data_IF_343500510554
#
_entry.id   IF_343500510554
#
_cell.length_a   1.000
_cell.length_b   1.000
_cell.length_c   1.000
_cell.angle_alpha   90.00
_cell.angle_beta   90.00
_cell.angle_gamma   90.00
#
_symmetry.space_group_name_H-M   'P 1'
#
loop_
_entity.id
_entity.type
_entity.pdbx_description
1 polymer ?
#
# COMPACT_ATOMS: atom_id res chain seq x y z
N UNK A 1 -47.09 35.19 -36.06
CA UNK A 1 -45.66 34.37 -35.10
C UNK A 1 -46.18 33.53 -34.99
N UNK A 2 -45.00 32.47 -35.98
CA UNK A 2 -43.91 31.69 -36.11
C UNK A 2 -43.92 30.72 -34.36
N UNK A 3 -44.34 29.00 -34.72
CA UNK A 3 -43.73 28.37 -35.18
C UNK A 3 -42.50 28.14 -35.16
N UNK A 4 -41.29 27.11 -34.88
CA UNK A 4 -40.08 26.81 -35.09
C UNK A 4 -40.08 26.24 -33.49
N UNK A 5 -40.30 24.84 -32.87
CA UNK A 5 -39.02 23.54 -33.59
C UNK A 5 -37.76 23.66 -33.82
N UNK A 6 -37.26 23.01 -32.57
CA UNK A 6 -36.08 22.11 -32.30
C UNK A 6 -34.82 22.80 -32.08
N UNK A 7 -33.71 22.20 -31.26
CA UNK A 7 -32.72 21.85 -31.10
C UNK A 7 -32.19 21.30 -29.50
N UNK A 8 -32.47 20.37 -29.66
CA UNK A 8 -30.92 19.20 -28.98
C UNK A 8 -31.18 19.54 -27.33
N UNK A 9 -30.34 18.37 -27.11
CA UNK A 9 -29.99 17.36 -27.04
C UNK A 9 -30.28 16.02 -26.20
N UNK A 10 -30.45 14.78 -26.85
CA UNK A 10 -29.94 13.64 -26.43
C UNK A 10 -28.69 13.18 -26.58
N UNK A 11 -28.31 13.30 -24.93
CA UNK A 11 -27.03 11.97 -24.86
C UNK A 11 -26.94 11.25 -24.12
N UNK A 12 -28.42 10.15 -23.92
CA UNK A 12 -27.32 8.70 -23.64
C UNK A 12 -26.35 8.20 -24.55
N UNK A 13 -25.08 8.23 -24.19
CA UNK A 13 -23.83 7.27 -24.50
C UNK A 13 -22.72 7.51 -23.67
N UNK A 14 -22.41 6.72 -22.32
CA UNK A 14 -21.95 4.97 -22.39
C UNK A 14 -20.55 5.19 -23.37
N UNK A 15 -19.23 5.41 -22.68
CA UNK A 15 -18.08 5.28 -22.57
C UNK A 15 -17.40 5.96 -21.44
N UNK A 16 -17.32 5.00 -20.42
CA UNK A 16 -15.89 4.17 -20.18
C UNK A 16 -16.32 3.07 -19.71
N UNK A 17 -16.26 1.56 -19.42
CA UNK A 17 -15.52 0.96 -18.65
C UNK A 17 -14.33 0.97 -18.01
N UNK A 18 -14.16 1.41 -16.69
CA UNK A 18 -13.18 0.95 -15.65
C UNK A 18 -13.66 0.07 -14.61
N UNK A 19 -14.04 -1.09 -14.91
CA UNK A 19 -14.13 -2.40 -14.33
C UNK A 19 -13.05 -2.62 -13.17
N UNK A 20 -13.82 -1.94 -12.01
CA UNK A 20 -12.72 -1.78 -10.79
C UNK A 20 -13.59 -3.34 -9.84
N UNK A 21 -13.14 -4.58 -9.97
CA UNK A 21 -13.54 -5.23 -9.26
C UNK A 21 -12.46 -5.53 -7.88
N UNK A 22 -13.04 -5.01 -6.88
CA UNK A 22 -12.63 -5.23 -5.33
C UNK A 22 -11.50 -4.34 -5.34
N UNK A 23 -11.41 -3.44 -4.30
CA UNK A 23 -11.09 -3.39 -2.91
C UNK A 23 -12.09 -2.83 -1.59
N UNK A 24 -13.11 -3.11 -1.68
CA UNK A 24 -13.78 -2.75 -0.38
C UNK A 24 -13.93 -1.73 0.28
N UNK A 25 -15.01 -0.91 0.16
CA UNK A 25 -14.97 -0.24 1.17
C UNK A 25 -15.09 -0.16 2.95
N UNK A 26 -14.39 0.49 3.58
CA UNK A 26 -14.57 0.99 4.71
C UNK A 26 -13.98 2.39 4.93
N UNK A 27 -15.01 3.12 5.14
CA UNK A 27 -14.61 4.76 5.58
C UNK A 27 -14.85 5.08 7.02
N UNK A 28 -13.52 5.55 7.32
CA UNK A 28 -13.53 6.10 8.32
C UNK A 28 -12.17 7.06 8.85
N UNK A 29 -13.28 8.27 8.56
CA UNK A 29 -12.91 9.89 8.97
C UNK A 29 -11.29 10.10 9.15
N UNK A 30 -10.43 10.23 8.52
CA UNK A 30 -9.78 11.98 8.77
C UNK A 30 -8.73 12.05 10.00
N UNK A 31 -7.40 11.74 9.35
CA UNK A 31 -6.49 12.68 9.72
C UNK A 31 -5.54 12.78 8.52
N UNK A 32 -5.09 14.28 8.06
CA UNK A 32 -4.54 14.73 6.73
C UNK A 32 -4.06 13.82 5.86
N UNK A 33 -4.55 14.47 4.70
CA UNK A 33 -4.05 13.50 3.27
C UNK A 33 -2.59 13.70 2.88
N UNK A 34 -2.02 12.51 3.45
CA UNK A 34 -0.52 12.26 3.46
C UNK A 34 -0.53 10.91 2.86
N UNK A 35 -0.96 10.23 2.22
CA UNK A 35 -0.70 8.87 1.56
C UNK A 35 0.40 8.47 1.77
N UNK A 36 0.37 8.20 3.25
CA UNK A 36 1.79 7.44 3.53
C UNK A 36 2.01 5.75 2.96
N UNK A 37 3.06 6.10 2.30
CA UNK A 37 3.15 4.61 1.36
C UNK A 37 4.18 3.70 2.87
N UNK A 38 3.34 2.77 3.20
CA UNK A 38 3.90 1.68 4.11
C UNK A 38 4.70 0.38 3.45
N UNK A 39 5.87 0.00 2.97
CA UNK A 39 6.40 -1.04 2.26
C UNK A 39 6.74 -2.11 3.51
N UNK A 40 6.13 -3.14 3.70
CA UNK A 40 6.68 -4.40 4.67
C UNK A 40 6.99 -5.08 3.87
N UNK A 41 8.22 -5.31 3.45
CA UNK A 41 9.35 -6.67 3.28
C UNK A 41 9.52 -7.65 3.83
N UNK A 42 9.42 -8.99 3.78
CA UNK A 42 9.45 -10.29 4.71
C UNK A 42 9.50 -11.18 4.29
N UNK A 43 9.35 -12.56 4.84
CA UNK A 43 9.53 -13.74 4.80
C UNK A 43 8.74 -14.29 4.90
N UNK A 44 7.50 -15.59 4.14
CA UNK A 44 6.24 -15.97 4.11
C UNK A 44 6.65 -17.23 5.43
N UNK A 45 7.54 -17.78 5.46
CA UNK A 45 7.95 -18.59 6.83
C UNK A 45 8.16 -17.77 8.11
N UNK A 46 8.62 -16.30 8.63
CA UNK A 46 8.81 -15.77 9.75
C UNK A 46 7.96 -15.40 10.69
N UNK A 47 7.87 -16.02 11.99
CA UNK A 47 7.13 -15.67 12.86
C UNK A 47 6.94 -13.92 13.28
N UNK A 48 7.96 -13.42 12.84
CA UNK A 48 7.98 -11.79 13.18
C UNK A 48 7.32 -11.06 11.75
N UNK A 49 7.76 -11.77 11.02
CA UNK A 49 6.65 -10.83 10.32
C UNK A 49 5.04 -10.96 9.95
N UNK A 50 4.83 -12.23 10.80
CA UNK A 50 3.40 -12.52 10.68
C UNK A 50 2.94 -11.63 11.88
N UNK A 51 3.20 -11.03 12.80
CA UNK A 51 3.04 -10.07 13.89
C UNK A 51 3.07 -9.09 13.52
N UNK A 52 4.22 -8.30 12.97
CA UNK A 52 3.97 -7.05 12.15
C UNK A 52 3.12 -6.89 11.58
N UNK A 53 2.44 -7.74 10.15
CA UNK A 53 1.29 -7.55 9.65
C UNK A 53 0.09 -7.60 10.33
N UNK A 54 0.07 -8.48 11.19
CA UNK A 54 -0.77 -8.14 11.93
C UNK A 54 -1.44 -6.99 12.79
N UNK A 55 -0.21 -6.46 13.64
CA UNK A 55 -0.36 -5.12 13.89
C UNK A 55 -0.85 -4.11 12.98
N UNK A 56 -0.16 -3.89 11.54
CA UNK A 56 -0.72 -2.66 10.81
C UNK A 56 -1.96 -3.41 10.46
N UNK A 57 -2.98 -4.56 10.35
CA UNK A 57 -3.95 -4.83 10.11
C UNK A 57 -4.66 -4.56 11.41
N UNK A 58 -4.38 -4.43 12.74
CA UNK A 58 -5.35 -3.99 13.74
C UNK A 58 -5.02 -2.76 14.07
N UNK A 59 -4.23 -1.92 13.40
CA UNK A 59 -3.78 -0.26 13.24
C UNK A 59 -4.45 0.36 12.15
N UNK A 60 -5.64 -0.72 11.25
CA UNK A 60 -6.27 -0.24 9.97
C UNK A 60 -5.29 0.33 9.15
N UNK A 61 -3.63 0.37 9.35
CA UNK A 61 -3.34 1.01 8.17
C UNK A 61 -2.71 0.10 6.87
N UNK A 62 -3.14 1.08 5.71
CA UNK A 62 -2.77 0.34 4.56
C UNK A 62 -0.87 0.38 4.34
N UNK A 63 -1.02 -1.19 3.91
CA UNK A 63 0.52 -1.53 3.65
C UNK A 63 0.85 -2.33 2.21
N UNK A 64 1.61 -2.45 1.99
CA UNK A 64 2.19 -3.62 0.70
C UNK A 64 2.97 -4.38 1.06
N UNK A 65 2.78 -5.43 1.48
CA UNK A 65 3.31 -6.74 1.86
C UNK A 65 4.14 -7.62 0.78
N UNK A 66 5.51 -7.35 0.97
CA UNK A 66 6.21 -8.04 -0.46
C UNK A 66 7.09 -9.62 0.19
N UNK A 67 6.70 -10.19 -0.07
CA UNK A 67 7.36 -11.90 0.60
C UNK A 67 8.90 -12.09 -0.74
N UNK A 68 9.95 -11.99 -0.37
CA UNK A 68 11.08 -11.81 -0.76
C UNK A 68 11.52 -13.36 -1.24
N UNK A 69 11.23 -14.31 -0.38
CA UNK A 69 10.71 -15.35 -0.12
C UNK A 69 10.04 -16.34 -1.57
N UNK A 70 9.02 -15.37 -2.03
CA UNK A 70 7.76 -15.79 -3.20
C UNK A 70 8.74 -15.39 -4.33
N UNK A 71 9.24 -14.44 -4.63
CA UNK A 71 9.88 -13.57 -5.76
C UNK A 71 11.16 -14.59 -6.08
N UNK A 72 11.49 -14.53 -7.73
CA UNK A 72 12.11 -15.05 -8.19
C UNK A 72 12.84 -14.50 -9.22
N UNK A 73 14.10 -15.18 -9.86
CA UNK A 73 14.95 -14.16 -10.78
C UNK A 73 15.33 -12.73 -10.61
N UNK A 74 15.00 -12.23 -11.55
CA UNK A 74 15.18 -10.58 -11.59
C UNK A 74 14.95 -9.69 -10.29
N UNK A 75 13.53 -10.07 -10.56
CA UNK A 75 12.75 -9.19 -9.25
C UNK A 75 12.67 -9.51 -7.65
N UNK A 76 13.42 -10.76 -7.55
CA UNK A 76 13.85 -10.71 -6.12
C UNK A 76 14.98 -10.02 -6.42
N UNK A 77 16.48 -9.72 -7.30
CA UNK A 77 17.41 -9.45 -7.30
C UNK A 77 17.20 -7.68 -6.73
N UNK A 78 16.34 -7.31 -7.32
CA UNK A 78 15.65 -6.00 -7.57
C UNK A 78 15.41 -5.64 -5.87
N UNK A 79 14.05 -6.52 -5.48
CA UNK A 79 13.55 -6.19 -4.33
C UNK A 79 14.80 -6.29 -3.15
N UNK A 80 15.51 -7.37 -3.37
CA UNK A 80 16.75 -7.17 -2.34
C UNK A 80 17.75 -6.05 -2.49
N UNK A 81 17.79 -6.02 -3.31
CA UNK A 81 19.18 -4.24 -4.03
C UNK A 81 18.27 -3.03 -3.15
N UNK A 82 16.53 -3.14 -3.34
CA UNK A 82 15.72 -1.78 -2.67
C UNK A 82 16.06 -2.32 -1.30
N UNK A 83 16.16 -3.44 -0.42
CA UNK A 83 16.39 -3.42 0.80
C UNK A 83 17.38 -2.77 1.56
N UNK A 84 18.66 -3.84 0.95
CA UNK A 84 20.04 -3.48 1.29
C UNK A 84 20.42 -2.41 0.97
N UNK A 85 19.54 -1.01 0.22
CA UNK A 85 19.83 0.33 0.63
C UNK A 85 19.57 0.62 1.65
N UNK A 86 18.51 0.56 2.30
CA UNK A 86 17.56 0.40 3.54
C UNK A 86 18.69 0.02 4.81
N UNK A 87 18.58 -1.22 4.86
CA UNK A 87 19.12 -2.00 6.09
C UNK A 87 20.26 -2.98 5.19
N UNK A 88 21.54 -2.48 4.88
CA UNK A 88 23.01 -3.52 4.60
C UNK A 88 22.99 -4.71 5.63
N UNK A 89 22.46 -5.38 6.27
CA UNK A 89 21.88 -6.34 7.71
C UNK A 89 20.96 -7.45 6.74
N UNK A 90 19.93 -6.46 5.70
CA UNK A 90 19.05 -7.45 4.67
C UNK A 90 18.29 -8.28 6.10
N UNK A 91 18.31 -7.68 7.45
CA UNK A 91 16.88 -8.20 8.59
C UNK A 91 15.54 -7.91 8.07
N UNK A 92 15.05 -9.06 8.75
CA UNK A 92 13.58 -8.99 8.51
C UNK A 92 12.69 -9.12 9.17
N UNK A 93 11.70 -8.86 9.27
CA UNK A 93 11.05 -7.79 9.04
C UNK A 93 11.90 -6.28 8.85
N UNK A 94 11.45 -6.14 7.48
CA UNK A 94 11.85 -4.54 7.00
C UNK A 94 10.74 -3.68 6.38
N UNK A 95 10.63 -2.49 7.32
CA UNK A 95 9.12 -1.71 7.25
C UNK A 95 9.52 -0.55 6.29
N UNK A 96 9.45 -0.10 5.33
CA UNK A 96 9.82 1.20 4.16
C UNK A 96 8.62 2.17 4.72
N UNK A 97 8.96 3.60 5.17
CA UNK A 97 7.39 4.52 4.99
C UNK A 97 8.02 5.29 4.05
N UNK A 98 7.01 6.07 3.33
CA UNK A 98 7.81 7.24 2.70
C UNK A 98 8.83 6.70 1.18
N UNK A 99 9.07 6.25 1.36
CA UNK A 99 10.85 6.04 0.91
C UNK A 99 11.69 6.64 1.67
N UNK A 100 11.33 7.32 3.56
CA UNK A 100 12.25 7.90 3.18
C UNK A 100 12.75 7.50 4.86
N UNK A 101 11.83 6.80 5.20
CA UNK A 101 12.23 6.12 6.52
C UNK A 101 12.37 4.55 6.86
N UNK A 102 12.99 3.82 7.28
CA UNK A 102 13.00 2.14 7.40
C UNK A 102 13.36 1.50 8.39
N UNK A 103 12.60 1.05 9.11
CA UNK A 103 12.78 0.43 10.60
C UNK A 103 12.79 -1.41 9.91
N UNK A 104 13.67 -2.03 10.76
CA UNK A 104 14.72 -2.99 10.70
C UNK A 104 14.12 -3.94 12.36
N UNK A 105 13.05 -4.98 11.84
CA UNK A 105 12.62 -5.87 12.82
C UNK A 105 11.45 -5.46 13.44
N UNK A 106 10.93 -6.52 14.29
CA UNK A 106 9.66 -5.49 14.72
C UNK A 106 10.07 -4.92 16.30
N UNK A 107 9.68 -3.86 15.98
CA UNK A 107 9.72 -3.02 17.17
C UNK A 107 8.94 -1.89 16.94
N UNK A 108 7.78 -2.38 18.10
CA UNK A 108 6.58 -1.72 18.63
C UNK A 108 6.27 -0.64 18.72
N UNK A 109 6.97 0.15 19.24
CA UNK A 109 7.91 1.28 19.73
C UNK A 109 8.06 2.14 18.70
N UNK A 110 9.27 1.96 17.97
CA UNK A 110 9.00 2.25 16.78
C UNK A 110 8.09 2.64 15.56
N UNK A 111 7.14 1.09 15.37
CA UNK A 111 6.52 1.25 14.50
C UNK A 111 4.97 2.27 15.12
N UNK A 112 5.14 2.50 16.30
CA UNK A 112 3.59 3.69 16.32
C UNK A 112 4.46 5.56 16.36
N UNK A 113 5.76 5.32 16.23
CA UNK A 113 6.49 6.59 16.36
C UNK A 113 6.13 7.00 14.56
N UNK A 114 6.75 6.08 13.76
CA UNK A 114 6.66 6.01 12.00
C UNK A 114 5.29 6.57 11.74
N UNK A 115 4.64 5.63 12.58
CA UNK A 115 2.96 5.91 11.94
C UNK A 115 2.33 6.62 12.57
N UNK A 116 2.80 7.33 13.15
CA UNK A 116 2.09 8.67 14.16
C UNK A 116 0.71 8.28 14.87
N UNK A 117 0.82 7.03 15.64
CA UNK A 117 -0.03 6.03 16.55
C UNK A 117 0.03 6.81 18.09
#
# INVERSE_FOLDING_TARGET
MTSWIIVSASWRAWCCASSDPARSARSRSRVGASTLKVMLYGLSTCGWCRKTKQFLDENDVEYELTYVDLLKGEEKEQVLAEVRKWNPHSSFPTIVVDDKESVSGFKEDRLREVLGL
#
